data_IF_509070179986
#
_entry.id   IF_509070179986
#
_cell.length_a   1.000
_cell.length_b   1.000
_cell.length_c   1.000
_cell.angle_alpha   90.00
_cell.angle_beta   90.00
_cell.angle_gamma   90.00
#
_symmetry.space_group_name_H-M   'P 1'
#
loop_
_entity.id
_entity.type
_entity.pdbx_description
1 polymer ?
#
# COMPACT_ATOMS: atom_id res chain seq x y z
N UNK A 1 -35.11 -58.93 -47.64
CA UNK A 1 -33.60 -58.21 -47.18
C UNK A 1 -33.93 -57.05 -47.26
N UNK A 2 -34.02 -56.39 -46.20
CA UNK A 2 -34.42 -55.01 -46.12
C UNK A 2 -32.97 -54.26 -45.03
N UNK A 3 -32.33 -53.51 -46.02
CA UNK A 3 -31.32 -52.77 -45.63
C UNK A 3 -31.73 -51.75 -44.99
N UNK A 4 -31.14 -51.39 -43.70
CA UNK A 4 -31.48 -50.34 -42.62
C UNK A 4 -30.36 -49.40 -43.28
N UNK A 5 -30.58 -48.61 -43.29
CA UNK A 5 -29.21 -47.31 -44.07
C UNK A 5 -29.84 -46.42 -42.76
N UNK A 6 -28.59 -46.51 -41.72
CA UNK A 6 -28.06 -45.59 -40.49
C UNK A 6 -27.52 -44.45 -40.79
N UNK A 7 -27.97 -43.39 -40.84
CA UNK A 7 -27.33 -41.90 -41.06
C UNK A 7 -26.83 -41.42 -39.37
N UNK A 8 -25.14 -41.58 -39.31
CA UNK A 8 -24.41 -40.94 -38.64
C UNK A 8 -24.62 -39.09 -38.61
N UNK A 9 -25.65 -38.89 -37.73
CA UNK A 9 -25.47 -37.28 -37.58
C UNK A 9 -23.79 -36.72 -36.79
N UNK A 10 -23.18 -36.31 -37.24
CA UNK A 10 -21.88 -35.32 -36.89
C UNK A 10 -22.41 -34.51 -36.43
N UNK A 11 -22.47 -34.43 -35.27
CA UNK A 11 -22.89 -33.15 -34.27
C UNK A 11 -21.41 -32.31 -34.29
N UNK A 12 -21.20 -31.60 -34.94
CA UNK A 12 -20.02 -30.32 -34.80
C UNK A 12 -20.27 -29.37 -33.83
N UNK A 13 -19.97 -29.85 -32.26
CA UNK A 13 -19.64 -29.30 -31.20
C UNK A 13 -18.58 -28.01 -31.64
N UNK A 14 -19.43 -26.75 -32.37
CA UNK A 14 -18.80 -25.37 -32.32
C UNK A 14 -18.03 -25.46 -31.05
N UNK A 15 -17.25 -25.46 -30.52
CA UNK A 15 -16.11 -24.80 -29.53
C UNK A 15 -15.95 -23.31 -29.45
N UNK A 16 -16.65 -22.71 -29.56
CA UNK A 16 -15.96 -20.80 -29.11
C UNK A 16 -15.48 -20.81 -27.68
N UNK A 17 -14.15 -20.86 -28.20
CA UNK A 17 -13.09 -20.88 -27.62
C UNK A 17 -13.05 -18.88 -27.56
N UNK A 18 -13.75 -18.57 -26.25
CA UNK A 18 -13.66 -17.11 -26.30
C UNK A 18 -11.76 -17.38 -25.48
N UNK A 19 -11.26 -16.60 -26.06
CA UNK A 19 -9.78 -16.19 -26.23
C UNK A 19 -10.21 -15.27 -24.73
N UNK A 20 -10.35 -15.56 -23.52
CA UNK A 20 -10.92 -14.75 -22.37
C UNK A 20 -9.01 -14.14 -22.07
N UNK A 21 -8.55 -13.05 -22.33
CA UNK A 21 -7.38 -12.42 -21.96
C UNK A 21 -6.69 -13.11 -20.56
N UNK A 22 -5.61 -13.41 -20.72
CA UNK A 22 -5.39 -13.63 -19.34
C UNK A 22 -5.38 -12.44 -18.83
N UNK A 23 -5.41 -12.11 -17.57
CA UNK A 23 -5.25 -10.47 -16.90
C UNK A 23 -3.81 -10.53 -17.12
N UNK A 24 -3.19 -9.29 -17.24
CA UNK A 24 -2.02 -8.76 -17.39
C UNK A 24 -1.60 -7.27 -17.00
N UNK A 25 -0.47 -6.94 -16.90
CA UNK A 25 -0.39 -5.35 -16.27
C UNK A 25 0.62 -5.02 -17.92
N UNK A 26 0.10 -3.58 -18.49
CA UNK A 26 0.65 -2.72 -19.41
C UNK A 26 1.15 -1.31 -18.46
N UNK A 27 2.51 -1.43 -18.59
CA UNK A 27 3.39 -0.36 -18.04
C UNK A 27 3.61 0.31 -18.84
N UNK A 28 3.28 2.02 -18.40
CA UNK A 28 3.31 2.99 -19.17
C UNK A 28 4.12 4.19 -18.51
N UNK A 29 4.91 5.09 -19.24
CA UNK A 29 5.93 6.02 -19.03
C UNK A 29 5.63 6.50 -17.54
N UNK A 30 6.43 6.52 -16.62
CA UNK A 30 6.27 6.74 -15.27
C UNK A 30 6.33 9.09 -15.47
N UNK A 31 5.73 9.26 -14.25
CA UNK A 31 5.47 10.42 -14.30
C UNK A 31 7.01 10.63 -13.04
N UNK A 32 6.60 12.22 -12.74
CA UNK A 32 7.68 12.44 -11.64
C UNK A 32 7.05 13.88 -11.10
N UNK A 33 7.44 13.39 -9.54
CA UNK A 33 7.12 14.90 -9.20
C UNK A 33 7.78 16.08 -9.38
N UNK A 34 7.46 17.34 -9.23
CA UNK A 34 7.83 18.52 -10.21
C UNK A 34 8.92 18.77 -9.23
N UNK A 35 9.71 19.92 -9.93
CA UNK A 35 11.33 20.37 -9.15
C UNK A 35 10.61 21.01 -7.85
N UNK A 36 11.47 21.14 -6.94
CA UNK A 36 11.35 22.09 -6.02
C UNK A 36 12.28 23.10 -5.59
N UNK A 37 11.89 24.22 -5.79
CA UNK A 37 13.06 25.53 -5.97
C UNK A 37 14.15 25.06 -6.67
N UNK A 38 13.79 24.56 -7.89
CA UNK A 38 14.80 24.32 -9.20
C UNK A 38 15.40 22.86 -8.63
N UNK A 39 15.70 22.26 -8.11
CA UNK A 39 16.16 21.31 -7.34
C UNK A 39 15.26 19.94 -8.15
N UNK A 40 15.75 18.75 -8.31
CA UNK A 40 15.01 17.64 -8.34
C UNK A 40 14.64 17.14 -7.19
N UNK A 41 13.24 16.62 -7.11
CA UNK A 41 12.17 16.44 -6.11
C UNK A 41 12.97 15.00 -5.42
N UNK A 42 13.30 15.09 -3.90
CA UNK A 42 13.74 14.09 -3.29
C UNK A 42 13.21 12.33 -3.25
N UNK A 43 11.60 13.06 -3.54
CA UNK A 43 10.66 12.32 -3.60
C UNK A 43 9.99 11.96 -2.01
N UNK A 44 8.69 10.92 -1.19
CA UNK A 44 8.52 11.36 -0.38
C UNK A 44 8.03 9.72 -0.31
N UNK A 45 7.72 8.62 1.10
CA UNK A 45 7.58 7.83 1.27
C UNK A 45 6.11 8.32 2.41
N UNK A 46 5.12 7.32 2.38
CA UNK A 46 3.96 7.60 2.75
C UNK A 46 3.29 8.72 2.59
N UNK A 47 2.87 9.07 1.36
CA UNK A 47 2.24 9.76 1.08
C UNK A 47 0.91 9.68 1.26
N UNK A 48 -0.26 10.58 1.45
CA UNK A 48 -1.75 11.30 1.13
C UNK A 48 -1.80 10.57 -0.36
N UNK A 49 -2.67 10.26 -0.53
CA UNK A 49 -3.10 9.70 -2.27
C UNK A 49 -4.73 9.47 -2.31
N UNK A 50 -5.15 10.05 -3.41
CA UNK A 50 -6.75 9.95 -3.59
C UNK A 50 -6.58 10.27 -5.18
N UNK A 51 -8.10 10.21 -5.66
CA UNK A 51 -8.21 10.24 -7.07
C UNK A 51 -9.64 10.65 -6.84
N UNK A 52 -9.94 11.84 -7.34
CA UNK A 52 -11.15 12.92 -7.30
C UNK A 52 -11.63 12.95 -8.66
N UNK A 53 -12.45 12.19 -9.42
CA UNK A 53 -12.87 12.23 -10.55
C UNK A 53 -11.48 12.02 -11.70
N UNK A 54 -10.92 13.01 -12.54
CA UNK A 54 -9.83 12.92 -13.58
C UNK A 54 -8.33 13.34 -13.35
N UNK A 55 -8.54 13.60 -11.48
CA UNK A 55 -7.67 14.30 -10.69
C UNK A 55 -6.79 13.32 -9.87
N UNK A 56 -5.55 12.87 -9.86
CA UNK A 56 -4.98 12.29 -8.94
C UNK A 56 -4.32 13.15 -7.83
N UNK A 57 -4.59 13.13 -6.45
CA UNK A 57 -3.54 13.64 -5.76
C UNK A 57 -2.72 13.07 -4.80
N UNK A 58 -1.60 13.74 -4.56
CA UNK A 58 -0.27 13.10 -4.09
C UNK A 58 0.01 14.09 -2.80
N UNK A 59 0.29 13.87 -1.88
CA UNK A 59 0.40 14.95 -1.14
C UNK A 59 0.63 14.78 0.25
N UNK A 60 2.25 15.62 1.00
CA UNK A 60 2.89 15.46 2.32
C UNK A 60 3.86 14.04 1.99
N UNK A 61 3.84 12.84 3.25
CA UNK A 61 5.07 12.10 2.83
C UNK A 61 5.89 12.53 3.46
N UNK A 62 7.00 11.82 3.62
CA UNK A 62 8.39 11.88 4.68
C UNK A 62 9.82 11.78 3.83
N UNK A 63 10.50 12.31 3.87
CA UNK A 63 11.94 12.57 3.18
C UNK A 63 12.93 12.36 4.26
N UNK A 64 14.25 12.63 3.78
CA UNK A 64 15.57 12.80 4.18
C UNK A 64 16.38 13.69 3.27
N UNK A 65 16.22 15.18 3.75
CA UNK A 65 16.55 16.52 2.57
C UNK A 65 17.97 16.73 3.43
N UNK A 66 18.61 15.89 4.61
CA UNK A 66 20.11 16.81 5.19
C UNK A 66 20.69 15.45 5.04
N UNK A 67 20.95 14.19 4.57
CA UNK A 67 21.16 13.23 4.43
C UNK A 67 20.99 12.02 5.31
N UNK A 68 21.26 10.98 5.20
CA UNK A 68 21.09 10.08 5.60
C UNK A 68 20.41 9.37 7.26
N UNK A 69 19.95 8.73 7.49
CA UNK A 69 19.28 8.56 9.26
C UNK A 69 20.50 8.45 9.67
N UNK A 70 21.93 7.28 9.19
CA UNK A 70 22.66 6.60 9.94
C UNK A 70 23.93 8.13 10.17
N UNK A 71 23.45 8.65 8.84
CA UNK A 71 24.62 9.68 9.13
C UNK A 71 23.97 10.65 10.26
N UNK A 72 23.06 11.18 10.58
CA UNK A 72 22.68 11.84 11.44
C UNK A 72 21.52 12.50 10.83
N UNK A 73 20.80 12.23 9.71
CA UNK A 73 19.65 13.15 8.79
C UNK A 73 18.35 12.71 9.56
N UNK A 74 17.63 14.17 9.76
CA UNK A 74 16.52 13.71 10.56
C UNK A 74 15.17 13.62 9.68
N UNK A 75 14.56 12.27 9.47
CA UNK A 75 13.06 12.58 8.69
C UNK A 75 12.39 13.66 8.87
N UNK A 76 11.99 14.30 7.38
CA UNK A 76 11.31 15.44 7.64
C UNK A 76 9.90 15.21 6.55
N UNK A 77 9.20 15.63 7.78
CA UNK A 77 7.62 15.51 7.21
C UNK A 77 6.82 16.57 5.99
N UNK A 78 6.68 16.38 4.88
CA UNK A 78 6.30 17.33 3.92
C UNK A 78 4.88 17.89 3.99
N UNK A 79 5.05 19.06 3.34
CA UNK A 79 3.34 19.63 3.00
C UNK A 79 2.89 20.09 1.69
N UNK A 80 4.45 19.65 1.02
CA UNK A 80 3.77 19.98 -0.56
C UNK A 80 2.95 18.75 -1.18
N UNK A 81 1.51 19.56 -1.48
CA UNK A 81 0.46 18.84 -2.33
C UNK A 81 0.71 18.82 -4.02
N UNK A 82 0.17 17.93 -4.88
CA UNK A 82 0.33 17.52 -6.23
C UNK A 82 -0.53 17.29 -6.80
N UNK A 83 -1.18 17.91 -7.64
CA UNK A 83 -2.53 17.59 -8.87
C UNK A 83 -2.17 17.07 -10.28
N UNK A 84 -2.62 15.78 -10.56
CA UNK A 84 -2.19 15.53 -12.34
C UNK A 84 -3.32 15.17 -12.27
N UNK A 85 -3.47 15.50 -13.42
CA UNK A 85 -4.64 14.99 -14.95
C UNK A 85 -4.20 13.51 -15.05
N UNK A 86 -5.41 12.60 -15.43
CA UNK A 86 -5.17 11.31 -16.37
C UNK A 86 -5.62 12.26 -17.86
N UNK A 87 -4.49 11.94 -18.49
CA UNK A 87 -4.70 11.88 -19.90
C UNK A 87 -4.70 10.81 -20.40
N UNK A 88 -5.47 9.83 -20.70
CA UNK A 88 -5.45 8.43 -20.88
C UNK A 88 -4.65 7.49 -20.04
N UNK A 89 -3.68 6.85 -19.96
CA UNK A 89 -2.95 5.96 -19.11
C UNK A 89 -1.44 6.68 -18.87
N UNK A 90 -1.52 8.24 -19.20
CA UNK A 90 -0.62 9.40 -19.10
C UNK A 90 -1.24 10.01 -17.76
N UNK A 91 -0.49 10.42 -17.29
CA UNK A 91 0.02 11.41 -15.93
C UNK A 91 0.50 12.90 -16.35
N UNK A 92 -0.26 14.04 -16.77
CA UNK A 92 0.19 15.54 -16.42
C UNK A 92 -0.31 16.46 -15.19
N UNK A 93 1.22 17.04 -14.98
CA UNK A 93 0.94 17.51 -13.52
C UNK A 93 0.35 18.68 -14.09
N UNK A 94 -0.59 19.41 -13.08
CA UNK A 94 -1.92 20.33 -13.04
C UNK A 94 -1.52 21.23 -12.32
N UNK A 95 -1.49 21.22 -10.88
CA UNK A 95 -0.93 22.35 -9.89
C UNK A 95 -0.29 21.56 -8.71
N UNK A 96 0.84 22.59 -7.72
CA UNK A 96 1.01 22.56 -6.69
C UNK A 96 0.49 23.41 -5.61
N UNK A 97 0.40 23.12 -4.69
CA UNK A 97 -0.24 23.68 -3.66
C UNK A 97 0.96 23.00 -1.87
N UNK A 98 -0.03 23.57 -0.96
CA UNK A 98 0.62 23.18 0.56
C UNK A 98 -0.39 22.85 1.57
N UNK A 99 -0.63 21.53 2.29
CA UNK A 99 -1.14 21.20 3.25
C UNK A 99 -0.92 22.04 4.17
N UNK A 100 -2.18 22.31 5.29
CA UNK A 100 -1.93 22.56 6.78
C UNK A 100 -1.12 21.97 7.32
N UNK A 101 -1.10 20.92 7.58
CA UNK A 101 -0.51 20.35 8.50
C UNK A 101 0.87 19.47 7.76
N UNK A 102 2.10 18.94 8.10
CA UNK A 102 2.77 17.63 7.77
C UNK A 102 2.24 16.71 8.53
N UNK A 103 2.47 15.33 7.42
CA UNK A 103 1.89 14.17 8.19
C UNK A 103 2.36 12.88 6.83
N UNK A 104 2.39 11.64 7.77
CA UNK A 104 3.32 10.73 6.36
C UNK A 104 2.76 9.23 6.99
N UNK A 105 2.40 8.33 6.35
CA UNK A 105 2.37 6.85 6.62
C UNK A 105 0.88 6.36 7.45
N UNK A 106 -0.16 7.64 6.77
CA UNK A 106 -1.35 7.14 7.59
C UNK A 106 -2.11 6.41 6.85
N UNK A 107 -2.82 5.37 7.08
CA UNK A 107 -4.02 4.68 5.86
C UNK A 107 -4.78 5.46 5.08
N UNK A 108 -4.92 5.69 3.75
CA UNK A 108 -5.92 6.29 3.14
C UNK A 108 -6.58 5.19 2.18
N UNK A 109 -7.80 5.96 1.92
CA UNK A 109 -8.69 5.30 0.87
C UNK A 109 -9.86 6.26 0.36
N UNK A 110 -10.27 5.90 -1.16
CA UNK A 110 -11.02 6.59 -1.96
C UNK A 110 -12.71 5.78 -2.08
N UNK A 111 -13.23 6.45 -1.70
CA UNK A 111 -14.65 6.28 -1.59
C UNK A 111 -15.55 7.03 -2.88
N UNK A 112 -16.08 6.79 -3.70
CA UNK A 112 -16.39 7.69 -4.49
C UNK A 112 -15.30 8.68 -4.58
N UNK A 113 -15.91 9.82 -4.71
CA UNK A 113 -15.03 11.53 -4.74
C UNK A 113 -14.74 11.88 -3.82
N UNK A 114 -14.64 10.70 -2.47
CA UNK A 114 -14.17 10.89 -1.15
C UNK A 114 -13.05 10.16 -0.89
N UNK A 115 -11.88 10.79 -0.14
CA UNK A 115 -10.62 10.64 0.31
C UNK A 115 -10.61 10.38 1.95
N UNK A 116 -10.36 9.83 2.58
CA UNK A 116 -10.53 9.58 3.91
C UNK A 116 -8.79 9.05 4.19
N UNK A 117 -8.37 9.72 4.95
CA UNK A 117 -7.15 9.12 5.40
C UNK A 117 -7.48 8.84 7.23
N UNK A 118 -6.84 7.77 7.69
CA UNK A 118 -6.40 7.58 9.27
C UNK A 118 -5.13 7.33 9.70
N UNK A 119 -4.81 8.41 10.88
CA UNK A 119 -3.72 7.91 11.61
C UNK A 119 -2.44 8.41 10.93
N UNK A 120 -1.54 7.66 11.08
CA UNK A 120 -0.14 8.57 10.53
C UNK A 120 0.95 8.36 11.42
N UNK A 121 1.67 9.47 10.82
CA UNK A 121 2.73 9.94 11.72
C UNK A 121 3.48 11.34 11.37
N UNK A 122 3.91 12.48 11.76
CA UNK A 122 4.31 13.51 12.22
C UNK A 122 5.78 13.69 13.10
N UNK A 123 6.25 14.47 13.20
CA UNK A 123 7.55 15.26 14.13
C UNK A 123 6.93 14.74 15.66
N UNK A 124 6.28 14.81 16.19
CA UNK A 124 5.68 14.22 17.32
C UNK A 124 5.39 12.47 17.65
N UNK A 125 5.27 11.79 16.52
CA UNK A 125 5.34 10.18 16.69
C UNK A 125 4.13 10.20 15.81
N UNK A 126 3.50 8.89 16.06
CA UNK A 126 2.33 7.89 15.65
C UNK A 126 1.04 9.18 16.18
N UNK A 127 -0.06 9.51 15.39
CA UNK A 127 -1.11 10.38 15.16
C UNK A 127 -1.91 9.60 14.95
N UNK A 128 -3.54 10.51 15.80
CA UNK A 128 -4.99 9.25 15.54
C UNK A 128 -5.76 10.31 14.59
N UNK A 129 -5.48 11.37 14.28
CA UNK A 129 -6.17 12.26 13.60
C UNK A 129 -6.79 11.42 12.29
N UNK A 130 -8.55 12.19 11.92
CA UNK A 130 -8.88 10.89 10.69
C UNK A 130 -9.49 12.66 10.17
N UNK A 131 -9.14 12.15 9.03
CA UNK A 131 -9.71 13.39 7.49
C UNK A 131 -10.67 12.45 6.59
N UNK A 132 -11.46 13.42 6.34
CA UNK A 132 -11.88 13.15 4.83
C UNK A 132 -11.58 14.51 3.86
N UNK A 133 -11.50 14.33 2.67
CA UNK A 133 -10.69 15.16 1.72
C UNK A 133 -11.66 15.61 0.74
N UNK A 134 -11.85 16.33 0.09
CA UNK A 134 -13.19 16.34 -1.09
C UNK A 134 -12.26 17.68 -2.19
N UNK A 135 -12.07 17.68 -3.55
CA UNK A 135 -12.00 18.85 -4.50
C UNK A 135 -13.18 19.62 -4.76
N UNK A 136 -12.96 20.69 -4.29
CA UNK A 136 -14.39 21.70 -4.93
C UNK A 136 -14.22 22.11 -6.15
N UNK A 137 -15.34 22.67 -6.74
CA UNK A 137 -15.21 23.12 -7.99
C UNK A 137 -14.16 24.18 -8.65
N UNK A 138 -13.61 24.66 -7.71
CA UNK A 138 -12.35 25.43 -7.98
C UNK A 138 -11.15 24.92 -7.37
N UNK A 139 -11.12 23.59 -7.63
CA UNK A 139 -9.92 22.31 -7.33
C UNK A 139 -9.00 22.84 -5.97
N UNK A 140 -9.80 22.86 -4.92
CA UNK A 140 -9.64 23.33 -3.77
C UNK A 140 -9.23 22.27 -3.23
N UNK A 141 -8.51 21.84 -2.19
CA UNK A 141 -8.44 20.62 -1.41
C UNK A 141 -9.14 20.91 -0.13
N UNK A 142 -10.54 20.43 0.35
CA UNK A 142 -11.40 20.59 1.32
C UNK A 142 -10.87 19.72 2.38
N UNK A 143 -10.79 20.29 3.72
CA UNK A 143 -10.75 18.77 4.90
C UNK A 143 -11.19 19.38 5.79
N UNK A 144 -12.14 17.88 5.84
CA UNK A 144 -13.40 18.20 7.09
C UNK A 144 -12.58 16.77 8.30
N UNK A 145 -12.46 16.76 9.43
CA UNK A 145 -11.87 15.72 10.68
C UNK A 145 -13.31 15.27 10.83
N UNK A 146 -12.70 14.12 10.99
CA UNK A 146 -13.78 13.02 11.69
C UNK A 146 -13.53 12.59 13.38
N UNK A 147 -14.26 11.66 13.44
CA UNK A 147 -13.64 11.27 14.92
C UNK A 147 -11.91 10.23 14.71
N UNK A 148 -11.50 10.63 15.79
CA UNK A 148 -10.05 9.79 15.67
C UNK A 148 -10.03 8.55 16.24
N UNK A 149 -8.87 8.34 15.36
CA UNK A 149 -8.80 6.42 16.06
C UNK A 149 -8.48 6.66 17.85
N UNK A 150 -8.94 5.06 18.57
CA UNK A 150 -9.20 5.23 19.94
C UNK A 150 -7.48 5.23 20.17
N UNK A 151 -6.84 4.86 19.10
CA UNK A 151 -5.00 4.92 19.47
C UNK A 151 -4.47 5.73 18.41
N UNK A 152 -3.48 6.43 18.35
CA UNK A 152 -2.65 6.89 17.56
C UNK A 152 -1.37 5.43 16.88
N UNK A 153 -1.80 5.28 15.31
CA UNK A 153 -1.59 4.04 14.54
C UNK A 153 -1.14 4.65 13.17
N UNK A 154 0.07 4.48 13.06
CA UNK A 154 0.76 4.48 12.14
C UNK A 154 0.51 3.12 10.81
N UNK A 155 1.16 3.51 9.60
CA UNK A 155 1.35 1.91 8.62
C UNK A 155 0.02 1.11 8.73
N UNK A 156 -1.01 1.33 9.25
CA UNK A 156 -1.84 0.66 9.18
C UNK A 156 -2.76 0.66 7.95
N UNK A 157 -3.98 -0.14 7.33
CA UNK A 157 -4.62 0.07 6.09
C UNK A 157 -5.68 0.53 6.81
N UNK A 158 -6.49 0.95 5.33
CA UNK A 158 -8.05 1.66 5.83
C UNK A 158 -8.98 1.22 4.19
N UNK A 159 -9.99 0.97 4.70
CA UNK A 159 -11.03 0.39 3.24
C UNK A 159 -12.21 0.88 3.95
N UNK A 160 -13.13 0.92 2.99
CA UNK A 160 -14.43 0.95 3.06
C UNK A 160 -15.19 -0.52 2.73
N UNK A 161 -16.78 -0.50 3.38
CA UNK A 161 -17.34 -1.49 3.44
C UNK A 161 -18.62 -1.33 3.94
N UNK A 162 -19.62 -1.30 2.98
CA UNK A 162 -21.30 -1.19 2.70
C UNK A 162 -21.12 0.40 3.50
N UNK A 163 -21.29 1.53 4.46
CA UNK A 163 -21.46 2.33 5.03
C UNK A 163 -20.78 2.47 6.33
N UNK A 164 -19.59 2.25 6.11
CA UNK A 164 -18.44 2.18 7.13
C UNK A 164 -16.74 1.97 6.38
N UNK A 165 -16.34 2.77 7.35
CA UNK A 165 -14.49 2.53 6.93
C UNK A 165 -14.05 1.36 8.18
N UNK A 166 -13.00 0.95 7.85
CA UNK A 166 -12.51 0.18 8.81
C UNK A 166 -10.85 0.08 8.67
N UNK A 167 -10.46 0.74 9.85
CA UNK A 167 -9.37 0.77 10.22
C UNK A 167 -8.39 -0.60 10.69
N UNK A 168 -7.34 -1.56 10.20
CA UNK A 168 -7.05 -2.24 10.55
C UNK A 168 -5.25 -2.40 10.83
N UNK A 169 -5.10 -3.06 11.97
CA UNK A 169 -3.92 -3.25 11.92
C UNK A 169 -3.06 -1.80 12.79
N UNK A 170 -1.90 -1.59 12.06
CA UNK A 170 -1.10 -0.43 12.62
C UNK A 170 -0.11 -0.39 13.53
N UNK A 171 1.19 0.57 13.79
CA UNK A 171 1.93 0.15 14.42
C UNK A 171 2.29 1.84 15.21
N UNK A 172 2.87 1.71 16.76
CA UNK A 172 3.29 2.64 17.17
C UNK A 172 4.60 2.74 18.01
N UNK A 173 4.61 3.12 18.54
CA UNK A 173 6.38 3.26 19.21
C UNK A 173 6.21 1.73 20.16
N UNK A 174 5.40 1.62 21.05
CA UNK A 174 5.17 1.08 21.79
C UNK A 174 4.25 -0.58 21.55
N UNK A 175 3.48 -0.87 20.51
CA UNK A 175 3.10 -2.16 19.73
C UNK A 175 2.92 -2.44 18.27
N UNK A 176 2.72 -3.10 17.99
CA UNK A 176 1.78 -3.37 16.92
C UNK A 176 0.57 -3.85 16.46
N UNK A 177 -0.69 -3.41 16.34
CA UNK A 177 -2.50 -3.49 16.74
C UNK A 177 -2.45 -4.95 15.84
N UNK A 178 -3.08 -5.32 17.09
CA UNK A 178 -3.97 -6.89 15.96
C UNK A 178 -5.21 -6.49 15.76
N UNK A 179 -6.16 -5.04 15.69
CA UNK A 179 -7.48 -4.67 16.27
C UNK A 179 -7.91 -4.24 14.62
N UNK A 180 -9.40 -4.51 14.28
CA UNK A 180 -9.92 -4.09 13.53
C UNK A 180 -11.05 -2.72 13.83
N UNK A 181 -10.22 -1.88 13.20
CA UNK A 181 -11.99 -0.96 13.94
C UNK A 181 -12.58 -0.89 13.17
N UNK A 182 -13.90 -0.16 13.14
CA UNK A 182 -15.07 0.45 12.36
C UNK A 182 -15.44 1.78 12.85
N UNK A 183 -15.97 2.54 11.61
CA UNK A 183 -16.61 3.76 11.37
C UNK A 183 -17.61 3.82 10.87
N UNK A 184 -19.07 4.54 11.31
CA UNK A 184 -20.22 4.39 10.46
C UNK A 184 -19.96 5.53 9.71
N UNK A 185 -20.14 5.93 8.69
CA UNK A 185 -19.98 6.97 7.58
C UNK A 185 -21.25 8.09 7.79
N UNK A 186 -22.30 8.09 8.03
CA UNK A 186 -23.62 8.41 8.21
C UNK A 186 -24.03 9.09 9.83
N UNK A 187 -23.36 8.23 10.89
CA UNK A 187 -23.86 8.47 11.76
C UNK A 187 -22.58 9.17 13.22
N UNK A 188 -23.04 10.21 12.99
CA UNK A 188 -21.88 11.16 13.88
C UNK A 188 -22.02 11.30 15.32
N UNK A 189 -22.12 9.81 15.37
CA UNK A 189 -22.33 10.01 17.40
C UNK A 189 -21.42 9.25 17.84
N UNK A 190 -20.87 7.87 17.40
CA UNK A 190 -20.21 7.11 18.50
C UNK A 190 -18.70 7.00 18.50
N UNK A 191 -18.22 7.40 17.35
CA UNK A 191 -17.16 7.19 17.02
C UNK A 191 -16.37 6.08 16.35
N UNK A 192 -15.05 5.35 16.17
CA UNK A 192 -14.67 4.55 16.00
C UNK A 192 -15.08 3.83 17.18
N UNK A 193 -15.26 1.90 17.08
CA UNK A 193 -15.77 0.92 17.51
C UNK A 193 -14.64 0.11 17.72
N UNK A 194 -14.44 -0.85 17.82
CA UNK A 194 -13.21 -1.96 18.13
C UNK A 194 -14.75 -3.06 17.11
N UNK A 195 -14.04 -3.61 16.51
CA UNK A 195 -14.55 -4.33 15.63
C UNK A 195 -14.61 -5.51 15.74
N UNK A 196 -13.33 -6.29 15.10
CA UNK A 196 -12.77 -7.55 15.12
C UNK A 196 -11.24 -7.66 16.15
N UNK A 197 -11.12 -8.87 16.18
CA UNK A 197 -9.13 -8.97 16.66
C UNK A 197 -8.92 -10.08 15.51
N UNK A 198 -7.67 -9.60 15.21
CA UNK A 198 -6.92 -10.50 14.14
C UNK A 198 -6.53 -11.77 14.79
N UNK A 199 -6.27 -12.69 14.31
CA UNK A 199 -5.47 -13.69 14.87
C UNK A 199 -3.98 -13.31 15.13
N UNK A 200 -3.18 -12.38 14.23
CA UNK A 200 -1.87 -11.84 15.04
C UNK A 200 -1.83 -10.41 14.55
N UNK A 201 -0.73 -9.76 15.70
CA UNK A 201 -0.87 -8.33 15.12
C UNK A 201 0.05 -8.15 13.76
N UNK A 202 -0.29 -7.32 13.54
CA UNK A 202 0.28 -6.55 11.76
C UNK A 202 0.02 -4.92 11.45
N UNK A 203 1.55 -4.38 10.71
CA UNK A 203 1.09 -3.43 10.15
C UNK A 203 1.80 -3.56 8.74
N UNK A 204 2.27 -2.53 8.10
CA UNK A 204 2.64 -2.81 6.52
C UNK A 204 2.26 -3.85 5.45
N UNK A 205 1.03 -4.35 5.99
CA UNK A 205 0.22 -5.24 5.32
C UNK A 205 -0.69 -4.68 3.84
N UNK A 206 -0.89 -4.81 2.93
CA UNK A 206 -1.27 -4.65 1.88
C UNK A 206 -3.24 -5.04 2.57
N UNK A 207 -4.05 -4.07 2.49
CA UNK A 207 -5.31 -4.21 3.23
C UNK A 207 -6.52 -3.72 1.87
N UNK A 208 -7.11 -4.71 1.38
CA UNK A 208 -7.88 -4.00 0.06
C UNK A 208 -9.21 -4.67 0.56
N UNK A 209 -10.41 -4.29 -0.35
CA UNK A 209 -11.94 -4.52 0.24
C UNK A 209 -12.31 -4.72 -1.35
N UNK A 210 -13.72 -5.23 -1.12
CA UNK A 210 -14.25 -5.38 -2.90
C UNK A 210 -15.24 -4.44 -2.45
N UNK A 211 -14.85 -3.75 -1.37
CA UNK A 211 -15.90 -2.32 -1.34
C UNK A 211 -17.73 -2.71 -0.63
N UNK A 212 -18.25 -3.72 -0.27
CA UNK A 212 -18.95 -4.32 -0.27
C UNK A 212 -19.15 -5.12 1.20
N UNK A 213 -18.61 -6.52 1.61
CA UNK A 213 -18.55 -6.95 2.63
C UNK A 213 -17.18 -8.12 3.21
N UNK A 214 -16.57 -7.69 1.74
CA UNK A 214 -15.22 -8.43 2.03
C UNK A 214 -13.87 -7.35 2.14
N UNK A 215 -12.92 -7.62 3.37
CA UNK A 215 -11.87 -7.23 3.59
C UNK A 215 -10.72 -8.36 3.48
N UNK A 216 -9.52 -7.62 2.64
CA UNK A 216 -8.32 -8.84 2.47
C UNK A 216 -7.18 -7.97 3.69
N UNK A 217 -6.57 -8.92 3.87
CA UNK A 217 -5.35 -8.71 4.68
C UNK A 217 -3.95 -9.54 4.23
N UNK A 218 -3.09 -8.95 3.61
CA UNK A 218 -1.84 -9.95 2.90
C UNK A 218 -0.48 -9.36 3.21
N UNK A 219 0.13 -10.07 4.08
CA UNK A 219 1.17 -10.36 4.34
C UNK A 219 1.54 -8.76 5.70
N UNK A 220 2.39 -8.37 5.24
CA UNK A 220 2.45 -7.24 6.66
C UNK A 220 3.70 -8.04 7.31
N UNK A 221 4.08 -7.26 8.51
CA UNK A 221 4.69 -7.59 9.61
C UNK A 221 4.77 -7.40 11.13
N UNK A 222 5.24 -8.20 12.16
CA UNK A 222 5.01 -7.64 13.33
C UNK A 222 6.36 -6.99 13.67
N UNK A 223 6.70 -6.24 14.50
CA UNK A 223 7.74 -5.81 14.47
C UNK A 223 7.98 -6.43 16.27
N UNK A 224 9.02 -6.97 16.32
CA UNK A 224 9.41 -7.69 17.90
C UNK A 224 10.73 -6.95 18.83
N UNK A 225 10.49 -7.07 19.65
CA UNK A 225 11.80 -6.29 20.76
C UNK A 225 12.62 -6.89 20.82
N UNK A 226 14.45 -6.57 20.65
CA UNK A 226 15.42 -7.28 20.53
C UNK A 226 15.69 -8.50 18.92
N UNK A 227 14.62 -8.59 18.76
CA UNK A 227 14.41 -9.84 17.75
C UNK A 227 14.14 -9.48 16.01
N UNK A 228 14.31 -10.35 15.42
CA UNK A 228 13.80 -10.19 14.06
C UNK A 228 12.53 -10.12 13.87
N UNK A 229 11.94 -9.07 13.17
CA UNK A 229 10.45 -8.73 12.97
C UNK A 229 9.56 -10.08 12.40
N UNK A 230 8.58 -10.71 12.56
CA UNK A 230 8.23 -11.65 11.92
C UNK A 230 7.37 -11.02 10.31
N UNK A 231 7.51 -11.67 9.14
CA UNK A 231 7.21 -11.29 8.03
C UNK A 231 6.35 -12.34 7.67
N UNK A 232 4.57 -11.97 7.20
CA UNK A 232 3.61 -12.82 7.12
C UNK A 232 3.86 -13.15 5.63
N UNK A 233 2.88 -14.19 5.25
CA UNK A 233 2.58 -14.87 4.16
C UNK A 233 1.11 -14.46 3.90
N UNK A 234 0.73 -14.78 5.06
CA UNK A 234 -0.65 -14.95 4.68
C UNK A 234 -1.82 -14.16 4.06
N UNK A 235 -2.49 -14.62 3.49
CA UNK A 235 -4.19 -14.21 3.04
C UNK A 235 -5.44 -14.17 3.53
N UNK A 236 -5.51 -13.18 4.73
CA UNK A 236 -6.81 -13.19 5.50
C UNK A 236 -8.21 -12.44 5.01
N UNK A 237 -8.86 -13.23 4.93
CA UNK A 237 -10.16 -12.97 4.35
C UNK A 237 -11.16 -12.35 5.61
N UNK A 238 -11.40 -11.27 5.72
CA UNK A 238 -12.57 -11.04 6.73
C UNK A 238 -14.51 -10.68 5.96
N UNK A 239 -14.85 -11.20 6.47
CA UNK A 239 -16.45 -11.51 6.17
C UNK A 239 -16.97 -10.58 7.33
N UNK A 240 -17.28 -8.98 6.67
CA UNK A 240 -17.96 -8.04 7.23
C UNK A 240 -19.32 -8.34 8.05
N UNK A 241 -20.08 -9.20 7.55
CA UNK A 241 -21.67 -9.54 7.93
C UNK A 241 -21.45 -10.51 9.32
N UNK A 242 -20.44 -11.71 8.95
CA UNK A 242 -20.32 -12.62 9.87
C UNK A 242 -18.88 -12.71 11.02
N UNK A 243 -18.12 -11.65 10.75
CA UNK A 243 -17.08 -11.34 11.43
C UNK A 243 -15.87 -12.61 11.70
N UNK A 244 -16.57 -12.95 10.24
CA UNK A 244 -15.64 -14.66 10.50
C UNK A 244 -14.01 -14.19 9.74
N UNK A 245 -12.83 -14.63 10.19
CA UNK A 245 -11.60 -14.58 9.84
C UNK A 245 -11.60 -15.91 8.96
N UNK A 246 -10.71 -16.06 8.07
CA UNK A 246 -10.53 -17.31 7.37
C UNK A 246 -8.76 -17.07 6.44
N UNK A 247 -8.15 -17.89 6.39
CA UNK A 247 -6.91 -18.20 5.91
C UNK A 247 -7.26 -18.33 4.46
N UNK A 248 -7.03 -17.62 3.23
CA UNK A 248 -7.34 -17.90 1.90
C UNK A 248 -6.73 -18.69 0.92
N UNK A 249 -5.20 -18.28 1.42
CA UNK A 249 -4.17 -18.58 0.65
C UNK A 249 -2.77 -18.13 0.91
N UNK A 250 -1.39 -17.95 0.67
CA UNK A 250 -0.27 -17.54 0.63
C UNK A 250 0.33 -17.05 -0.38
N UNK A 251 1.23 -15.70 -0.05
CA UNK A 251 1.50 -15.22 -0.78
C UNK A 251 2.76 -16.45 -1.19
N UNK A 252 3.56 -16.06 -2.36
CA UNK A 252 4.59 -16.75 -2.90
C UNK A 252 6.12 -16.58 -2.49
N UNK A 253 5.92 -15.77 -1.81
CA UNK A 253 6.53 -14.84 -0.55
C UNK A 253 6.49 -13.93 0.02
N UNK A 254 6.82 -13.87 1.38
CA UNK A 254 6.70 -13.28 2.82
C UNK A 254 6.56 -11.48 2.26
N UNK A 255 5.92 -10.56 2.41
CA UNK A 255 6.34 -9.36 2.17
C UNK A 255 5.72 -8.39 3.06
N UNK A 256 6.46 -7.65 3.50
CA UNK A 256 5.65 -6.03 3.94
C UNK A 256 6.21 -4.72 3.50
N UNK A 257 5.16 -3.61 3.66
CA UNK A 257 5.28 -2.62 2.99
C UNK A 257 5.30 -2.50 1.57
N UNK A 258 4.88 -3.78 1.04
CA UNK A 258 4.62 -3.79 -0.26
C UNK A 258 2.40 -2.61 -0.76
N UNK A 259 2.24 -2.34 -1.61
CA UNK A 259 0.80 -2.23 -2.26
C UNK A 259 -0.17 -2.71 -2.92
N UNK A 260 -0.92 -2.44 -2.46
CA UNK A 260 -1.89 -3.43 -3.78
C UNK A 260 -3.68 -2.82 -4.13
N UNK A 261 -4.34 -3.39 -4.90
CA UNK A 261 -5.41 -3.20 -5.36
C UNK A 261 -6.30 -4.21 -5.39
N UNK A 262 -7.54 -3.87 -5.02
CA UNK A 262 -9.12 -5.15 -5.45
C UNK A 262 -9.13 -4.69 -7.05
N UNK A 263 -9.09 -5.75 -7.89
CA UNK A 263 -9.82 -5.37 -9.37
C UNK A 263 -10.58 -6.74 -9.53
N UNK A 264 -11.58 -6.46 -10.15
CA UNK A 264 -12.53 -7.51 -10.74
C UNK A 264 -12.93 -9.02 -9.59
N UNK A 265 -12.76 -9.28 -9.02
CA UNK A 265 -12.75 -10.47 -7.57
C UNK A 265 -11.28 -10.79 -7.93
N UNK A 266 -9.80 -10.14 -8.36
CA UNK A 266 -8.99 -10.01 -8.00
C UNK A 266 -8.18 -9.15 -7.06
N UNK A 267 -6.52 -9.61 -5.86
CA UNK A 267 -6.27 -9.05 -5.25
C UNK A 267 -4.78 -8.93 -6.27
N UNK A 268 -4.51 -7.76 -6.58
CA UNK A 268 -3.04 -7.11 -7.06
C UNK A 268 -2.19 -7.02 -5.81
N UNK A 269 -1.25 -7.42 -6.00
CA UNK A 269 -0.05 -7.05 -5.14
C UNK A 269 1.17 -7.01 -5.80
N UNK A 270 1.75 -5.52 -5.42
CA UNK A 270 2.59 -4.66 -6.21
C UNK A 270 4.32 -4.64 -5.10
N UNK A 271 5.20 -5.21 -5.76
CA UNK A 271 6.40 -5.05 -4.89
C UNK A 271 6.45 -5.96 -3.24
N UNK A 272 7.10 -5.01 -2.63
CA UNK A 272 7.23 -5.32 -1.31
C UNK A 272 8.71 -5.11 -0.33
N UNK A 273 8.66 -5.53 0.76
CA UNK A 273 9.92 -5.94 1.39
C UNK A 273 10.03 -7.07 1.80
N UNK A 274 10.83 -8.17 1.19
CA UNK A 274 11.31 -9.28 1.92
C UNK A 274 12.05 -9.54 2.93
N UNK A 275 12.28 -8.47 3.78
CA UNK A 275 13.04 -8.38 4.59
C UNK A 275 14.59 -9.06 4.32
N UNK A 276 14.96 -9.26 3.64
CA UNK A 276 16.32 -10.20 3.79
C UNK A 276 17.49 -9.67 4.11
N UNK A 277 17.47 -7.63 3.67
CA UNK A 277 18.32 -6.53 4.12
C UNK A 277 18.20 -6.42 5.54
N UNK A 278 16.65 -6.02 6.06
CA UNK A 278 15.86 -5.93 6.91
C UNK A 278 16.45 -6.43 8.49
N UNK A 279 16.45 -7.91 8.16
CA UNK A 279 16.34 -8.62 9.08
C UNK A 279 18.19 -9.05 9.26
N UNK A 280 18.52 -8.38 8.59
CA UNK A 280 20.47 -8.12 8.78
C UNK A 280 21.15 -7.28 9.79
N UNK A 281 19.66 -6.36 9.40
CA UNK A 281 19.96 -4.95 9.76
C UNK A 281 19.50 -4.91 11.28
N UNK A 282 18.28 -5.35 11.72
CA UNK A 282 18.03 -6.09 13.19
C UNK A 282 18.97 -7.22 13.82
N UNK A 283 19.66 -7.74 13.00
CA UNK A 283 20.33 -8.48 13.86
C UNK A 283 21.57 -7.56 14.60
N UNK A 284 22.21 -6.86 13.67
CA UNK A 284 23.31 -6.22 13.58
C UNK A 284 22.58 -4.95 14.87
N UNK A 285 21.63 -4.42 15.07
CA UNK A 285 20.96 -3.54 15.74
C UNK A 285 21.13 -4.57 17.56
N UNK A 286 20.44 -5.71 17.45
CA UNK A 286 20.59 -6.55 18.31
C UNK A 286 22.20 -6.91 19.46
N UNK A 287 23.10 -7.04 18.36
CA UNK A 287 24.51 -6.67 18.61
C UNK A 287 24.83 -6.19 19.72
N UNK A 288 24.52 -4.82 18.76
CA UNK A 288 25.01 -3.46 19.24
C UNK A 288 24.34 -2.79 20.38
N UNK A 289 23.06 -3.42 20.64
CA UNK A 289 22.36 -3.11 22.10
C UNK A 289 23.37 -3.56 23.17
N UNK A 290 24.04 -4.91 22.97
CA UNK A 290 24.58 -5.80 23.76
C UNK A 290 25.72 -5.67 24.13
N UNK A 291 27.04 -5.55 22.95
CA UNK A 291 28.04 -4.90 23.19
C UNK A 291 28.71 -3.83 23.80
N UNK A 292 29.24 -3.57 24.65
CA UNK A 292 29.73 -3.02 25.80
C UNK A 292 31.21 -2.06 25.47
N UNK A 293 31.68 -2.76 24.32
CA UNK A 293 32.81 -2.70 23.90
C UNK A 293 32.95 -1.84 22.92
N UNK A 294 33.11 -0.36 23.05
CA UNK A 294 33.17 0.53 22.30
C UNK A 294 33.88 0.37 20.87
N UNK A 295 34.68 -0.31 20.79
CA UNK A 295 35.51 -0.29 19.81
C UNK A 295 34.79 -1.27 18.57
N UNK A 296 34.44 -2.35 19.26
CA UNK A 296 33.56 -3.21 18.90
C UNK A 296 32.24 -2.71 18.29
N UNK A 297 31.46 -1.60 18.66
CA UNK A 297 30.19 -1.79 18.52
C UNK A 297 30.02 -0.57 17.55
N UNK A 298 31.45 0.00 17.37
CA UNK A 298 31.49 1.08 16.23
C UNK A 298 31.78 0.23 15.37
N UNK A 299 32.25 -0.58 15.15
CA UNK A 299 32.71 -1.43 14.02
C UNK A 299 31.09 -2.13 13.52
N UNK A 300 30.43 -2.52 14.62
CA UNK A 300 29.21 -2.92 13.81
C UNK A 300 28.21 -1.93 13.39
N UNK A 301 28.18 -1.24 14.28
CA UNK A 301 27.53 0.39 13.23
C UNK A 301 28.30 0.49 12.10
N UNK A 302 29.60 0.39 12.01
CA UNK A 302 29.75 0.28 10.69
C UNK A 302 29.52 -0.56 9.39
N UNK A 303 29.33 -1.60 9.74
CA UNK A 303 28.67 -3.21 9.44
C UNK A 303 26.99 -2.10 8.90
N UNK A 304 26.94 -2.21 10.03
CA UNK A 304 25.15 -1.86 9.61
C UNK A 304 24.88 -0.88 8.52
N UNK A 305 25.32 0.23 9.07
CA UNK A 305 25.41 1.91 7.80
C UNK A 305 25.99 0.99 6.40
N UNK A 306 26.84 -0.01 5.96
CA UNK A 306 27.35 -0.50 4.69
C UNK A 306 26.59 -1.29 4.43
N UNK A 307 25.31 -2.25 5.11
CA UNK A 307 24.20 -3.04 4.68
C UNK A 307 23.58 -1.81 4.11
N UNK A 308 23.00 -0.92 4.85
CA UNK A 308 22.25 0.06 4.36
C UNK A 308 22.49 1.32 3.52
N UNK A 309 23.53 1.60 2.97
CA UNK A 309 24.26 2.26 1.95
C UNK A 309 24.04 1.19 0.52
N UNK A 310 24.47 -0.37 0.70
CA UNK A 310 24.42 -1.32 -0.10
C UNK A 310 23.28 -1.98 -0.66
N UNK A 311 22.01 -1.30 0.28
CA UNK A 311 21.03 -1.62 0.01
C UNK A 311 20.43 -2.01 -1.38
N UNK A 312 19.86 -3.10 -2.22
CA UNK A 312 19.74 -3.17 -3.61
C UNK A 312 18.84 -3.24 -3.84
N UNK A 313 17.92 -2.36 -3.05
CA UNK A 313 16.40 -2.60 -3.41
C UNK A 313 15.29 -3.28 -3.07
N UNK A 314 14.15 -3.19 -3.09
CA UNK A 314 12.93 -4.39 -2.74
C UNK A 314 12.38 -4.89 -4.22
N UNK A 315 11.55 -6.00 -3.49
CA UNK A 315 11.05 -6.83 -5.11
C UNK A 315 10.10 -5.64 -5.97
N UNK A 316 10.47 -6.25 -7.07
CA UNK A 316 9.53 -5.72 -8.14
C UNK A 316 9.10 -6.72 -8.41
N UNK A 317 9.00 -8.20 -8.09
CA UNK A 317 7.43 -8.66 -8.58
C UNK A 317 5.91 -8.08 -8.34
N UNK A 318 5.34 -8.83 -9.10
CA UNK A 318 3.98 -8.24 -9.05
C UNK A 318 2.87 -9.57 -9.16
N UNK A 319 1.62 -9.95 -8.56
CA UNK A 319 1.33 -10.89 -8.47
C UNK A 319 -0.17 -10.43 -8.76
N UNK A 320 -1.07 -11.20 -9.25
CA UNK A 320 -2.86 -11.35 -8.44
C UNK A 320 -3.25 -12.69 -8.27
N UNK A 321 -3.89 -12.76 -7.15
CA UNK A 321 -4.38 -14.07 -6.53
C UNK A 321 -5.99 -13.79 -7.02
N UNK A 322 -6.25 -14.96 -7.93
CA UNK A 322 -7.48 -14.86 -8.17
C UNK A 322 -8.48 -15.41 -7.17
N UNK A 323 -9.43 -14.47 -6.48
CA UNK A 323 -10.50 -15.18 -5.64
C UNK A 323 -11.32 -16.48 -5.55
N UNK A 324 -11.70 -16.75 -6.67
CA UNK A 324 -12.08 -17.75 -7.09
C UNK A 324 -11.54 -19.13 -7.07
N UNK A 325 -10.33 -18.93 -7.56
CA UNK A 325 -10.03 -20.29 -8.41
C UNK A 325 -8.65 -20.29 -6.63
N UNK A 326 -8.28 -19.83 -6.35
CA UNK A 326 -7.46 -19.52 -5.29
C UNK A 326 -6.03 -19.81 -5.56
N UNK A 327 -5.66 -19.31 -6.99
CA UNK A 327 -4.51 -19.62 -8.02
C UNK A 327 -3.76 -17.75 -7.76
N UNK A 328 -2.35 -18.16 -7.96
CA UNK A 328 -1.54 -17.01 -8.09
C UNK A 328 -0.95 -17.07 -9.50
N UNK A 329 -1.08 -15.98 -10.14
CA UNK A 329 -0.23 -15.37 -11.23
C UNK A 329 0.77 -14.64 -11.93
N UNK A 330 1.54 -14.71 -11.92
CA UNK A 330 2.85 -13.38 -11.96
C UNK A 330 2.35 -12.69 -12.93
N UNK A 331 2.56 -11.46 -12.75
CA UNK A 331 2.34 -10.66 -13.70
C UNK A 331 3.56 -9.56 -13.66
N UNK A 332 3.55 -9.00 -14.62
CA UNK A 332 4.85 -8.06 -15.22
C UNK A 332 5.60 -7.43 -14.17
N UNK A 333 7.05 -7.77 -14.07
CA UNK A 333 7.50 -6.86 -12.99
C UNK A 333 7.40 -5.78 -13.37
N UNK A 334 7.65 -4.71 -11.97
CA UNK A 334 7.95 -3.27 -12.32
C UNK A 334 9.13 -3.04 -13.12
N UNK A 335 9.23 -1.88 -13.80
CA UNK A 335 10.51 -1.40 -14.47
C UNK A 335 11.02 -0.27 -13.86
N UNK A 336 12.50 -0.60 -13.48
CA UNK A 336 13.55 -0.02 -12.79
C UNK A 336 13.27 0.42 -11.33
N UNK A 337 12.77 0.76 -10.61
CA UNK A 337 12.50 1.06 -9.26
C UNK A 337 11.12 0.40 -8.57
N UNK A 338 11.36 0.16 -7.62
CA UNK A 338 10.08 -0.56 -6.92
C UNK A 338 9.74 0.03 -5.40
N UNK A 339 8.89 0.99 -5.42
CA UNK A 339 8.70 1.78 -4.02
C UNK A 339 8.04 0.83 -3.64
N UNK A 340 8.26 1.17 -1.85
CA UNK A 340 7.49 0.82 -0.81
C UNK A 340 7.04 1.64 0.32
N UNK A 341 5.91 1.52 0.69
CA UNK A 341 5.65 2.36 1.90
C UNK A 341 4.92 3.78 1.38
N UNK A 342 4.02 2.93 0.18
CA UNK A 342 3.47 3.93 -0.50
C UNK A 342 1.46 3.30 -0.72
N UNK A 343 0.70 4.00 -1.42
CA UNK A 343 -0.55 3.04 -1.28
C UNK A 343 -0.85 2.95 -2.63
N UNK A 344 -0.88 2.30 -3.77
CA UNK A 344 -1.77 2.28 -5.36
C UNK A 344 -3.20 2.72 -5.06
N UNK A 345 -3.34 3.47 -6.03
CA UNK A 345 -4.49 3.88 -6.29
C UNK A 345 -5.35 3.30 -8.21
N UNK A 346 -6.07 3.14 -7.82
CA UNK A 346 -7.26 2.67 -9.19
C UNK A 346 -7.82 3.72 -9.71
N UNK A 347 -8.06 4.22 -11.21
CA UNK A 347 -9.18 4.89 -12.00
C UNK A 347 -9.20 3.92 -13.00
N UNK A 348 -11.06 3.48 -13.39
CA UNK A 348 -10.80 2.56 -14.11
C UNK A 348 -9.83 1.10 -14.34
N UNK A 349 -9.39 1.19 -15.33
CA UNK A 349 -8.58 0.00 -15.33
C UNK A 349 -6.74 0.46 -15.38
N UNK A 350 -6.82 1.88 -14.95
CA UNK A 350 -5.37 2.53 -14.93
C UNK A 350 -5.15 2.62 -13.40
N UNK A 351 -3.83 1.64 -12.96
CA UNK A 351 -3.19 2.00 -11.69
C UNK A 351 -1.99 3.28 -11.40
N UNK A 352 -2.18 3.41 -10.50
CA UNK A 352 -1.02 4.99 -10.19
C UNK A 352 -0.15 3.99 -9.08
N UNK A 353 1.39 3.78 -8.96
CA UNK A 353 1.55 3.70 -7.97
C UNK A 353 2.99 4.92 -7.65
N UNK A 354 2.56 5.54 -6.54
CA UNK A 354 2.77 7.05 -6.38
C UNK A 354 4.39 6.77 -5.47
N UNK A 355 5.08 7.98 -5.34
CA UNK A 355 6.50 7.72 -4.84
C UNK A 355 6.53 7.20 -3.45
N UNK A 356 7.61 6.43 -3.32
CA UNK A 356 8.10 5.97 -1.94
C UNK A 356 9.56 5.98 -1.58
N UNK A 357 9.93 4.58 -0.76
CA UNK A 357 11.09 4.50 -0.33
C UNK A 357 11.37 3.26 -1.64
N UNK A 358 12.57 3.38 -2.19
CA UNK A 358 12.91 2.48 -2.67
C UNK A 358 14.05 1.47 -2.45
N UNK A 359 14.85 2.17 -1.10
CA UNK A 359 16.45 1.13 -0.55
C UNK A 359 15.81 2.33 0.70
N UNK A 360 16.21 1.53 1.33
CA UNK A 360 16.64 2.23 3.12
C UNK A 360 17.26 3.60 3.29
N UNK A 361 16.01 4.82 3.56
CA UNK A 361 16.72 5.65 3.69
C UNK A 361 16.06 6.67 2.24
N UNK A 362 16.47 5.69 1.03
CA UNK A 362 16.38 6.63 -0.31
C UNK A 362 14.48 6.84 -0.62
N UNK A 363 14.19 7.52 -0.75
CA UNK A 363 13.30 7.80 -1.85
C UNK A 363 13.15 8.43 -3.32
N UNK A 364 11.93 8.11 -3.86
CA UNK A 364 12.00 8.43 -5.34
C UNK A 364 10.63 9.30 -5.89
N UNK A 365 11.20 10.30 -6.68
CA UNK A 365 10.17 11.25 -7.20
C UNK A 365 9.31 10.69 -8.24
N UNK A 366 9.62 9.31 -8.56
CA UNK A 366 8.84 8.63 -9.92
C UNK A 366 7.30 8.24 -9.60
N UNK A 367 6.54 8.73 -10.26
CA UNK A 367 4.97 8.16 -10.27
C UNK A 367 4.90 6.83 -11.25
N UNK A 368 4.57 5.65 -11.03
CA UNK A 368 4.50 4.88 -11.86
C UNK A 368 3.41 4.38 -12.72
N UNK A 369 3.00 4.49 -13.61
CA UNK A 369 1.52 4.19 -14.08
C UNK A 369 1.15 2.89 -14.99
N UNK A 370 0.08 2.04 -14.70
CA UNK A 370 0.19 1.30 -15.34
C UNK A 370 -1.50 0.77 -15.76
N UNK A 371 -2.00 0.04 -16.34
CA UNK A 371 -2.98 -0.56 -17.20
C UNK A 371 -3.10 -1.90 -16.91
N UNK A 372 -4.37 -2.44 -16.24
CA UNK A 372 -4.94 -4.02 -16.13
C UNK A 372 -5.65 -4.15 -17.50
N UNK A 373 -5.05 -4.98 -17.86
CA UNK A 373 -5.65 -5.46 -19.38
C UNK A 373 -6.50 -6.84 -19.50
N UNK A 374 -6.93 -7.48 -20.14
CA UNK A 374 -8.00 -8.82 -20.00
C UNK A 374 -8.83 -9.01 -18.90
N UNK A 375 -10.02 -9.29 -19.15
CA UNK A 375 -11.23 -9.26 -18.24
C UNK A 375 -11.42 -10.89 -17.75
N UNK A 376 -12.31 -10.78 -17.05
CA UNK A 376 -12.82 -11.77 -16.33
C UNK A 376 -13.66 -13.41 -17.66
#
# INVERSE_FOLDING_TARGET
MQFKVIISMAIFMVGCSGNEGKLHLEWGNASKLPEEFGKPNLGVAGPLVGVFGNRLLIAGGANFPEGMPWDGGKKVYQKSAYLYSFEGSELKFYKQFALEDASAYSANVNISDVLYSAGGENENGAIGEVYRYQLSKGENLEKTQMPDLPYPLTNGGLVGGGDHLYFVGGENSDHVSDKVYQLHLKENGDGWQEYLTLPYPVSHAVVVSDGLNKIYVIGGRKRNTNSRSDIYDDILEIDINSKNIKTIGKLPTAVAAGTGLYYQGKILVFGGDQANTFHKVEDLLGQINLESNQVKKDSLIGVKNDIQLNHPGFSKENWAFDLVTGAWVALKGMQGLSPVTTSAVLKDNIFVIPPGEIRAGVRTDQILVGKIVGSN
#
